data_IF_737449669539
#
_entry.id   IF_737449669539
#
_cell.length_a   1.000
_cell.length_b   1.000
_cell.length_c   1.000
_cell.angle_alpha   90.00
_cell.angle_beta   90.00
_cell.angle_gamma   90.00
#
_symmetry.space_group_name_H-M   'P 1'
#
loop_
_entity.id
_entity.type
_entity.pdbx_description
1 polymer ?
#
# COMPACT_ATOMS: atom_id res chain seq x y z
N UNK A 1 1.45 20.07 10.30
CA UNK A 1 0.54 21.25 10.09
C UNK A 1 0.45 20.98 8.24
N UNK A 2 -0.70 20.60 8.36
CA UNK A 2 -1.30 21.13 6.16
C UNK A 2 -1.90 22.57 6.75
N UNK A 3 -1.20 23.23 5.98
CA UNK A 3 -1.61 24.39 5.61
C UNK A 3 -1.16 25.24 4.37
N UNK A 4 -2.10 24.75 3.36
CA UNK A 4 -2.88 25.32 1.95
C UNK A 4 -3.85 25.71 1.62
N UNK A 5 -4.81 26.61 1.75
CA UNK A 5 -5.73 27.04 1.25
C UNK A 5 -5.50 27.46 -0.60
N UNK A 6 -6.51 27.44 -1.24
CA UNK A 6 -7.59 28.03 -1.64
C UNK A 6 -8.52 26.85 -2.28
N UNK A 7 -10.32 26.90 -2.08
CA UNK A 7 -10.82 25.92 -3.40
C UNK A 7 -10.96 26.75 -4.56
N UNK A 8 -11.07 26.55 -5.68
CA UNK A 8 -11.02 27.42 -6.62
C UNK A 8 -11.90 26.45 -7.59
N UNK A 9 -13.31 26.56 -6.80
CA UNK A 9 -14.57 26.19 -7.85
C UNK A 9 -14.36 25.87 -9.36
N UNK A 10 -14.26 24.53 -8.47
CA UNK A 10 -14.11 23.58 -10.19
C UNK A 10 -14.67 22.05 -9.40
N UNK A 11 -15.33 20.68 -9.78
CA UNK A 11 -15.11 19.91 -9.45
C UNK A 11 -13.75 19.43 -9.38
N UNK A 12 -12.79 19.60 -8.76
CA UNK A 12 -11.31 19.14 -8.88
C UNK A 12 -11.47 17.78 -8.60
N UNK A 13 -11.02 16.68 -8.99
CA UNK A 13 -11.08 15.60 -9.03
C UNK A 13 -10.20 15.36 -7.14
N UNK A 14 -11.08 14.48 -6.49
CA UNK A 14 -10.33 14.14 -5.06
C UNK A 14 -9.54 13.08 -5.62
N UNK A 15 -8.61 13.46 -5.67
CA UNK A 15 -7.07 12.20 -5.24
C UNK A 15 -7.06 12.12 -4.64
N UNK A 16 -7.86 11.13 -3.96
CA UNK A 16 -7.73 10.42 -2.68
C UNK A 16 -6.26 9.21 -3.47
N UNK A 17 -5.42 9.91 -2.78
CA UNK A 17 -3.85 8.82 -2.87
C UNK A 17 -4.10 7.26 -1.87
N UNK A 18 -5.21 6.45 -2.01
CA UNK A 18 -5.02 5.41 -1.54
C UNK A 18 -4.27 4.65 -2.27
N UNK A 19 -3.03 4.45 -1.52
CA UNK A 19 -1.65 3.35 -1.73
C UNK A 19 -1.97 2.23 -1.57
N UNK A 20 -3.36 1.46 -1.57
CA UNK A 20 -3.72 0.36 -1.71
C UNK A 20 -4.06 -0.02 -3.46
N UNK A 21 -4.18 1.50 -4.20
CA UNK A 21 -4.17 0.70 -5.91
C UNK A 21 -3.04 0.60 -6.02
N UNK A 22 -1.96 0.91 -6.09
CA UNK A 22 -0.59 0.92 -6.58
C UNK A 22 0.39 0.28 -5.74
N UNK A 23 0.01 -0.45 -4.70
CA UNK A 23 0.72 -1.46 -4.03
C UNK A 23 0.78 -2.82 -5.22
N UNK A 24 1.94 -3.59 -5.17
CA UNK A 24 2.20 -4.42 -5.56
C UNK A 24 2.44 -5.71 -5.25
N UNK A 25 2.09 -6.87 -5.39
CA UNK A 25 2.03 -8.45 -4.82
C UNK A 25 3.90 -8.44 -5.35
N UNK A 26 4.45 -8.84 -4.47
CA UNK A 26 6.37 -9.50 -5.21
C UNK A 26 5.54 -11.52 -4.22
N UNK A 27 6.03 -11.97 -5.37
CA UNK A 27 6.36 -13.31 -5.34
C UNK A 27 7.33 -13.60 -4.84
N UNK A 28 8.24 -14.22 -4.31
CA UNK A 28 9.15 -15.38 -3.63
C UNK A 28 9.13 -16.52 -3.70
N UNK A 29 10.08 -17.21 -3.84
CA UNK A 29 10.35 -18.65 -3.67
C UNK A 29 10.81 -18.73 -2.24
N UNK A 30 11.31 -19.93 -1.92
CA UNK A 30 11.96 -20.78 -0.84
C UNK A 30 13.08 -20.13 -0.72
N UNK A 31 14.21 -20.22 -1.54
CA UNK A 31 15.46 -19.67 -1.93
C UNK A 31 15.36 -18.23 -1.21
N UNK A 32 14.75 -17.75 -2.35
CA UNK A 32 14.58 -16.06 -2.05
C UNK A 32 13.98 -15.65 -0.82
N UNK A 33 13.52 -16.49 0.43
CA UNK A 33 13.14 -16.34 1.51
C UNK A 33 14.71 -16.32 2.32
N UNK A 34 14.78 -17.25 1.99
CA UNK A 34 16.24 -17.82 2.92
C UNK A 34 17.06 -16.83 2.64
N UNK A 35 17.38 -16.25 2.12
CA UNK A 35 18.63 -15.09 1.55
C UNK A 35 18.30 -13.76 2.00
N UNK A 36 16.93 -13.44 2.66
CA UNK A 36 16.65 -12.49 2.58
C UNK A 36 17.29 -11.90 3.97
N UNK A 37 17.59 -10.65 4.21
CA UNK A 37 18.02 -10.45 5.42
C UNK A 37 16.30 -10.53 6.21
N UNK A 38 17.21 -10.46 7.66
CA UNK A 38 15.75 -10.40 8.93
C UNK A 38 15.13 -9.35 8.99
N UNK A 39 15.68 -7.73 8.63
CA UNK A 39 15.23 -6.88 8.73
C UNK A 39 14.09 -6.62 7.61
N UNK A 40 14.08 -6.96 6.12
CA UNK A 40 13.62 -7.36 5.18
C UNK A 40 12.23 -8.18 5.25
N UNK A 41 12.31 -9.28 5.98
CA UNK A 41 11.01 -10.09 5.95
C UNK A 41 9.99 -9.45 7.29
N UNK A 42 10.88 -8.79 8.14
CA UNK A 42 9.89 -7.86 8.89
C UNK A 42 8.97 -6.85 8.55
N UNK A 43 9.69 -5.87 7.86
CA UNK A 43 9.20 -4.79 6.75
C UNK A 43 8.12 -5.60 6.00
N UNK A 44 8.56 -6.91 4.89
CA UNK A 44 7.17 -7.50 4.62
C UNK A 44 5.90 -7.79 5.50
N UNK A 45 6.53 -8.26 6.32
CA UNK A 45 5.52 -9.06 7.27
C UNK A 45 4.59 -7.43 8.12
N UNK A 46 5.14 -6.71 8.23
CA UNK A 46 4.38 -5.14 8.17
C UNK A 46 3.79 -4.56 7.39
N UNK A 47 4.11 -4.65 6.32
CA UNK A 47 3.36 -4.21 5.14
C UNK A 47 2.13 -5.06 4.68
N UNK A 48 2.44 -6.37 4.72
CA UNK A 48 1.06 -7.43 4.53
C UNK A 48 0.46 -7.10 5.65
N UNK A 49 0.66 -6.73 7.05
CA UNK A 49 -0.30 -6.34 7.94
C UNK A 49 -1.30 -5.51 7.40
N UNK A 50 -0.52 -4.11 7.33
CA UNK A 50 -0.52 -2.89 7.07
C UNK A 50 -1.76 -3.10 5.88
N UNK A 51 -1.47 -3.24 4.70
CA UNK A 51 -2.14 -3.48 3.84
C UNK A 51 -3.81 -4.13 4.19
N UNK A 52 -3.46 -5.61 4.61
CA UNK A 52 -4.55 -6.11 5.25
C UNK A 52 -5.60 -5.35 6.20
N UNK A 53 -5.23 -4.76 6.88
CA UNK A 53 -5.66 -3.66 8.15
C UNK A 53 -6.27 -2.39 7.17
N UNK A 54 -5.68 -1.73 6.21
CA UNK A 54 -5.81 -0.71 5.64
C UNK A 54 -6.98 -0.67 4.01
N UNK A 55 -6.44 -1.69 3.35
CA UNK A 55 -6.53 -2.12 2.26
C UNK A 55 -8.00 -3.32 2.20
N UNK A 56 -9.64 -2.68 1.94
CA UNK A 56 -10.33 -3.13 2.04
C UNK A 56 -9.64 -4.24 0.71
N UNK A 57 -10.07 -5.98 0.87
CA UNK A 57 -9.25 -7.09 -0.28
C UNK A 57 -9.54 -6.70 -1.39
N UNK A 58 -8.57 -6.50 -1.83
CA UNK A 58 -8.41 -6.52 -2.86
C UNK A 58 -8.56 -7.79 -4.08
N UNK A 59 -8.95 -8.34 -3.42
CA UNK A 59 -10.31 -9.41 -3.24
C UNK A 59 -11.52 -9.22 -3.92
N UNK A 60 -11.41 -8.02 -4.99
CA UNK A 60 -12.97 -8.06 -5.70
C UNK A 60 -13.35 -9.11 -6.24
N UNK A 61 -14.32 -9.62 -6.24
CA UNK A 61 -14.86 -10.99 -6.52
C UNK A 61 -14.73 -10.84 -7.99
N UNK A 62 -13.76 -11.59 -8.51
CA UNK A 62 -14.45 -12.39 -9.72
C UNK A 62 -13.64 -13.59 -10.12
#
# INVERSE_FOLDING_TARGET
MLIGSCASTSPAPVVVDTACNWVRVIYLTDHDIDVLDMQTKRDILAHNKAVQANCRSITSAH
#
